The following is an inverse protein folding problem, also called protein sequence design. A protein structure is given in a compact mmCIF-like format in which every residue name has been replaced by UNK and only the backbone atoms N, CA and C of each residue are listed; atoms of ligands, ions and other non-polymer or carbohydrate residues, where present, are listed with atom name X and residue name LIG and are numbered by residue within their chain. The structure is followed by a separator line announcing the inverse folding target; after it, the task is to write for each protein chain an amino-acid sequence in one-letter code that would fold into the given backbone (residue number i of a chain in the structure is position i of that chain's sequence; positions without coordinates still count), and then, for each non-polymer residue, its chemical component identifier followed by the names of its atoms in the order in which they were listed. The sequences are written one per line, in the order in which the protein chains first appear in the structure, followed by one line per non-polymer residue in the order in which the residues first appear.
data_IF_700114500070
#
_entry.id   IF_700114500070
#
_cell.length_a   1.000
_cell.length_b   1.000
_cell.length_c   1.000
_cell.angle_alpha   90.00
_cell.angle_beta   90.00
_cell.angle_gamma   90.00
#
_symmetry.space_group_name_H-M   'P 1'
#
loop_
_entity.id
_entity.type
_entity.pdbx_description
1 polymer ?
#
# COMPACT_ATOMS: atom_id res chain seq x y z
N UNK A 1 -4.95 -7.58 10.24
CA UNK A 1 -3.64 -6.93 9.38
C UNK A 1 -4.47 -5.60 8.96
N UNK A 2 -3.58 -4.38 8.85
CA UNK A 2 -4.03 -3.04 8.40
C UNK A 2 -3.35 -3.19 6.77
N UNK A 3 -4.31 -2.68 5.72
CA UNK A 3 -3.63 -1.95 4.80
C UNK A 3 -3.54 -0.45 4.79
N UNK A 4 -3.60 0.32 5.97
CA UNK A 4 -3.72 1.69 5.95
C UNK A 4 -2.03 2.21 6.14
N UNK A 5 -1.73 3.32 5.29
CA UNK A 5 -0.42 3.95 4.92
C UNK A 5 -0.61 4.97 5.60
N UNK A 6 0.67 5.49 6.42
CA UNK A 6 0.82 6.54 7.26
C UNK A 6 1.38 7.59 6.29
N UNK A 7 0.78 9.05 5.92
CA UNK A 7 1.23 9.84 5.29
C UNK A 7 1.68 11.13 6.33
N UNK A 8 2.48 11.94 5.94
CA UNK A 8 2.78 12.95 6.43
C UNK A 8 2.55 14.34 5.38
N UNK A 9 1.87 15.16 5.83
CA UNK A 9 1.61 16.17 5.02
C UNK A 9 2.77 17.13 5.04
N UNK A 10 3.32 17.02 3.84
CA UNK A 10 4.43 18.47 3.69
C UNK A 10 4.00 19.45 4.24
N UNK A 11 2.95 20.41 3.81
CA UNK A 11 2.51 21.52 4.11
C UNK A 11 2.16 21.49 5.36
N UNK A 12 1.32 21.16 6.39
CA UNK A 12 0.91 21.35 7.84
C UNK A 12 1.64 20.01 8.43
N UNK A 13 2.50 19.27 8.03
CA UNK A 13 2.96 18.08 8.60
C UNK A 13 2.02 17.36 9.79
N UNK A 14 0.88 17.31 9.32
CA UNK A 14 -0.28 16.71 9.85
C UNK A 14 -0.57 14.93 9.56
N UNK A 15 -0.58 13.68 10.30
CA UNK A 15 -0.19 12.49 9.61
C UNK A 15 -2.04 12.13 9.08
N UNK A 16 -1.97 11.57 8.59
CA UNK A 16 -3.52 11.10 8.02
C UNK A 16 -2.92 9.30 7.17
N UNK A 17 -3.60 8.62 7.05
CA UNK A 17 -4.05 7.41 6.60
C UNK A 17 -4.68 7.37 5.29
N UNK A 18 -3.80 6.27 4.60
CA UNK A 18 -4.90 5.88 3.58
C UNK A 18 -4.70 4.60 3.14
N UNK A 19 -5.54 4.03 2.28
CA UNK A 19 -5.11 2.60 1.66
C UNK A 19 -3.87 2.01 1.17
N UNK A 20 -3.82 0.85 1.25
CA UNK A 20 -2.26 0.86 0.26
C UNK A 20 -3.13 0.52 -1.47
N UNK A 21 -3.97 -0.09 -1.41
CA UNK A 21 -4.44 -0.23 -2.72
C UNK A 21 -4.61 0.93 -3.46
N UNK A 22 -4.56 2.32 -2.77
CA UNK A 22 -4.97 3.34 -3.43
C UNK A 22 -4.09 4.12 -4.01
N UNK A 23 -3.02 4.00 -2.82
CA UNK A 23 -1.78 4.89 -3.14
C UNK A 23 -0.74 4.55 -4.12
N UNK A 24 -0.73 4.87 -5.53
CA UNK A 24 -0.53 3.96 -6.67
C UNK A 24 -0.15 5.39 -7.09
N UNK A 25 1.01 5.07 -8.17
CA UNK A 25 1.98 6.29 -9.26
C UNK A 25 0.31 7.14 -9.77
N UNK A 26 0.74 8.29 -9.72
CA UNK A 26 -0.17 9.24 -10.42
C UNK A 26 -1.71 9.21 -9.13
N UNK A 27 -2.25 8.94 -7.92
CA UNK A 27 -2.81 8.84 -7.42
C UNK A 27 -2.82 10.18 -6.23
N UNK A 28 -3.99 10.51 -6.15
CA UNK A 28 -4.11 12.14 -5.75
C UNK A 28 -4.99 11.94 -4.53
N UNK A 29 -4.63 12.46 -3.21
CA UNK A 29 -5.47 13.19 -1.74
C UNK A 29 -5.29 14.06 -1.57
N UNK A 30 -6.34 14.90 -0.97
CA UNK A 30 -6.43 15.77 -0.31
C UNK A 30 -6.30 16.19 1.46
N UNK A 31 -5.15 16.32 1.96
CA UNK A 31 -4.83 16.25 2.85
C UNK A 31 -5.86 16.90 4.10
N UNK A 32 -6.76 16.08 4.83
CA UNK A 32 -8.16 16.74 5.32
C UNK A 32 -8.01 17.87 6.27
N UNK A 33 -6.42 18.01 6.75
CA UNK A 33 -6.48 19.42 7.98
C UNK A 33 -6.58 20.69 7.45
N UNK A 34 -5.19 20.48 6.12
CA UNK A 34 -5.07 21.83 5.27
C UNK A 34 -5.58 22.22 3.88
N UNK A 35 -6.60 20.86 3.39
CA UNK A 35 -6.94 20.95 2.38
C UNK A 35 -5.87 20.35 0.68
N UNK A 36 -4.89 20.66 1.19
CA UNK A 36 -3.12 20.62 0.43
C UNK A 36 -3.61 19.50 -0.50
N UNK A 37 -4.42 19.65 -2.16
CA UNK A 37 -3.75 18.21 -2.92
C UNK A 37 -2.12 17.46 -2.76
N UNK A 38 -2.53 16.58 -2.87
CA UNK A 38 -1.18 15.28 -2.77
C UNK A 38 -1.52 14.43 -3.90
N UNK A 39 -0.08 14.52 -4.65
CA UNK A 39 0.14 13.87 -5.54
C UNK A 39 0.99 12.52 -5.49
N UNK A 40 1.02 11.62 -5.71
CA UNK A 40 1.83 10.40 -5.47
C UNK A 40 2.21 10.02 -6.57
N UNK A 41 3.74 10.62 -6.65
CA UNK A 41 4.16 10.27 -8.26
C UNK A 41 6.06 9.38 -7.79
N UNK A 42 6.13 7.88 -8.70
CA UNK A 42 7.68 7.44 -7.46
C UNK A 42 8.42 8.38 -8.35
N UNK A 43 8.45 9.05 -9.16
CA UNK A 43 9.54 9.65 -9.56
C UNK A 43 9.98 11.43 -8.27
N UNK A 44 9.11 11.34 -7.74
CA UNK A 44 8.91 12.34 -6.56
C UNK A 44 10.59 11.94 -5.69
N UNK A 45 10.94 13.47 -5.19
CA UNK A 45 12.45 13.04 -4.32
C UNK A 45 11.79 13.31 -3.37
N UNK A 46 10.32 13.77 -3.10
CA UNK A 46 10.01 13.94 -1.69
C UNK A 46 9.46 12.81 -1.09
N UNK A 47 10.24 12.57 0.04
CA UNK A 47 10.16 11.34 1.11
C UNK A 47 9.07 11.05 1.79
N UNK A 48 8.45 12.45 1.89
CA UNK A 48 6.93 12.39 2.45
C UNK A 48 6.00 11.95 1.24
N UNK A 49 6.71 11.58 -0.08
CA UNK A 49 6.12 11.24 -0.94
C UNK A 49 5.76 9.35 -1.54
N UNK A 50 7.63 9.25 -1.57
CA UNK A 50 7.94 8.41 -1.50
C UNK A 50 7.93 7.46 -0.93
N UNK A 51 8.09 7.29 0.16
CA UNK A 51 7.66 6.38 1.75
C UNK A 51 6.28 6.16 1.45
N UNK A 52 5.66 6.36 1.65
CA UNK A 52 4.29 5.70 1.54
C UNK A 52 3.92 5.18 0.20
N UNK A 53 4.28 5.38 -0.96
CA UNK A 53 4.29 4.40 -2.08
C UNK A 53 5.11 3.33 -2.01
N UNK A 54 6.64 3.72 -1.60
CA UNK A 54 7.02 2.23 -1.22
C UNK A 54 6.08 1.32 -0.41
N UNK A 55 6.09 2.19 0.58
CA UNK A 55 5.10 0.65 1.35
C UNK A 55 4.25 0.30 1.33
N UNK A 56 2.93 0.99 0.58
CA UNK A 56 1.95 0.75 -0.10
C UNK A 56 2.01 -0.52 -1.04
N UNK A 57 2.82 -0.07 -1.83
CA UNK A 57 3.64 -1.22 -3.20
C UNK A 57 3.77 -2.27 -2.58
N UNK A 58 4.81 -2.18 -1.22
CA UNK A 58 5.58 -3.86 -0.67
C UNK A 58 4.52 -4.00 -0.25
N UNK A 59 3.36 -3.43 0.65
CA UNK A 59 2.37 -4.37 1.45
C UNK A 59 1.55 -5.18 -0.30
N UNK A 60 1.20 -4.51 -0.75
CA UNK A 60 0.52 -5.00 -2.04
C UNK A 60 1.19 -6.54 -2.71
N UNK A 61 2.17 -6.02 -2.51
CA UNK A 61 3.37 -7.66 -3.24
C UNK A 61 3.36 -8.70 -1.99
N UNK A 62 3.31 -8.30 -0.90
CA UNK A 62 3.28 -8.92 0.08
C UNK A 62 1.66 -9.69 0.08
N UNK A 63 1.07 -9.08 -0.09
CA UNK A 63 -0.37 -9.40 0.19
C UNK A 63 -0.77 -10.45 -1.09
N UNK A 64 0.16 -10.32 -2.06
CA UNK A 64 -0.39 -10.90 -2.96
C UNK A 64 0.86 -11.98 -3.17
N UNK A 65 1.44 -12.18 -2.74
CA UNK A 65 2.89 -13.45 -2.64
C UNK A 65 1.99 -14.23 -1.32
N UNK A 66 0.64 -13.78 -0.70
CA UNK A 66 0.61 -14.32 0.80
C UNK A 66 -0.34 -15.36 -0.11
N UNK A 67 -1.44 -14.68 -1.21
CA UNK A 67 -2.12 -15.46 -1.42
C UNK A 67 -1.81 -16.42 -2.26
N UNK A 68 -1.06 -16.21 -3.30
CA UNK A 68 -0.19 -17.16 -3.85
C UNK A 68 0.44 -18.02 -2.95
N UNK A 69 0.67 -18.43 -2.12
CA UNK A 69 1.07 -19.07 -1.37
C UNK A 69 -0.15 -20.18 -0.66
N UNK A 70 -1.40 -19.35 -0.34
CA UNK A 70 -2.05 -19.99 0.41
C UNK A 70 -2.98 -21.00 -0.82
N UNK A 71 -3.28 -20.26 -1.96
CA UNK A 71 -3.62 -20.82 -3.15
C UNK A 71 -2.35 -22.51 -3.16
N UNK A 72 -1.47 -22.32 -3.19
CA UNK A 72 -0.30 -23.50 -3.72
C UNK A 72 -0.91 -24.73 -2.87
N UNK A 73 -0.53 -23.79 -1.25
CA UNK A 73 -0.59 -25.09 -0.13
C UNK A 73 -2.30 -25.59 -0.09
N UNK A 74 -2.93 -25.12 -0.73
CA UNK A 74 -4.02 -25.48 -0.75
C UNK A 74 -4.41 -26.43 -1.57
N UNK A 75 -3.42 -26.57 -2.83
CA UNK A 75 -3.58 -27.34 -4.26
C UNK A 75 -2.91 -28.33 -4.09
N UNK A 76 -1.71 -28.51 -2.79
CA UNK A 76 -0.80 -29.44 -2.12
C UNK A 76 -1.63 -31.28 -1.76
N UNK A 77 -2.44 -30.71 -0.49
CA UNK A 77 -2.87 -31.77 0.08
C UNK A 77 -4.49 -32.49 -1.13
N UNK A 78 -4.61 -32.27 -2.22
CA UNK A 78 -5.14 -32.56 -2.85
C UNK A 78 -4.60 -33.68 -3.40
N UNK A 79 -3.42 -34.05 -3.16
CA UNK A 79 -2.33 -35.24 -3.19
C UNK A 79 -2.84 -36.05 -2.57
N UNK A 80 -3.19 -36.07 -1.35
CA UNK A 80 -3.52 -36.67 -0.57
C UNK A 80 -4.11 -37.11 -0.15
N UNK A 81 -4.90 -37.57 -0.81
CA UNK A 81 -5.24 -38.01 -0.57
C UNK A 81 -5.70 -39.29 -0.29
N UNK A 82 -5.12 -38.90 -0.41
CA UNK A 82 -5.55 -39.60 -0.54
C UNK A 82 -5.52 -40.05 -0.27
N UNK A 83 -6.11 -40.49 -0.23
CA UNK A 83 -6.69 -40.88 -0.05
C UNK A 83 -7.25 -41.48 -0.17
#
# INVERSE_FOLDING_TARGET
MTDRIKILCSKCRKPFSERAQRLRNGYQVQCPNCMMLITFDSSSEDPNIRRPLKAARDFRIAAEEAIVLARMAAQEPKRDPVR
#
